data_IF_316258630687
#
_entry.id   IF_316258630687
#
_cell.length_a   1.000
_cell.length_b   1.000
_cell.length_c   1.000
_cell.angle_alpha   90.00
_cell.angle_beta   90.00
_cell.angle_gamma   90.00
#
_symmetry.space_group_name_H-M   'P 1'
#
loop_
_entity.id
_entity.type
_entity.pdbx_description
1 polymer ?
#
# COMPACT_ATOMS: atom_id res chain seq x y z
N UNK A 1 -9.57 8.13 21.12
CA UNK A 1 -10.80 7.61 21.87
C UNK A 1 -11.67 6.21 21.39
N UNK A 2 -11.70 5.25 22.13
CA UNK A 2 -11.92 3.65 22.12
C UNK A 2 -13.27 3.85 21.56
N UNK A 3 -14.05 4.38 21.92
CA UNK A 3 -15.68 4.96 21.41
C UNK A 3 -15.55 4.91 19.65
N UNK A 4 -14.81 6.00 19.20
CA UNK A 4 -14.95 6.04 17.90
C UNK A 4 -14.60 4.85 16.72
N UNK A 5 -13.93 4.04 17.63
CA UNK A 5 -13.34 3.25 16.91
C UNK A 5 -14.74 1.80 16.32
N UNK A 6 -15.23 1.37 17.83
CA UNK A 6 -16.77 0.77 18.05
C UNK A 6 -17.90 1.01 17.28
N UNK A 7 -17.67 2.53 17.40
CA UNK A 7 -18.84 2.90 16.23
C UNK A 7 -18.48 2.81 14.48
N UNK A 8 -17.14 2.69 14.73
CA UNK A 8 -16.71 2.30 13.00
C UNK A 8 -16.71 1.33 12.73
N UNK A 9 -16.49 -0.21 13.99
CA UNK A 9 -16.80 -1.37 13.54
C UNK A 9 -18.49 -1.64 13.72
N UNK A 10 -19.21 -1.35 14.21
CA UNK A 10 -21.00 -1.32 13.96
C UNK A 10 -21.37 -0.85 12.82
N UNK A 11 -20.79 0.05 11.91
CA UNK A 11 -20.69 0.98 10.79
C UNK A 11 -20.50 -0.59 9.68
N UNK A 12 -19.23 -0.62 10.14
CA UNK A 12 -18.71 -1.74 9.05
C UNK A 12 -19.70 -3.03 8.98
N UNK A 13 -20.08 -3.48 10.35
CA UNK A 13 -21.14 -4.77 10.11
C UNK A 13 -22.68 -4.49 9.52
N UNK A 14 -23.20 -3.21 9.80
CA UNK A 14 -24.01 -2.66 9.23
C UNK A 14 -24.25 -2.71 7.89
N UNK A 15 -23.41 -2.10 7.03
CA UNK A 15 -22.50 -2.18 5.64
C UNK A 15 -22.44 -3.80 5.24
N UNK A 16 -21.73 -4.34 5.81
CA UNK A 16 -21.70 -6.01 5.16
C UNK A 16 -22.83 -6.53 5.52
N UNK A 17 -23.78 -6.24 6.65
CA UNK A 17 -25.13 -7.08 6.96
C UNK A 17 -26.04 -6.40 5.63
N UNK A 18 -26.15 -5.46 4.73
CA UNK A 18 -26.83 -4.28 3.64
C UNK A 18 -26.30 -5.20 2.55
N UNK A 19 -24.61 -5.07 2.05
CA UNK A 19 -24.00 -5.56 0.94
C UNK A 19 -24.06 -6.49 0.64
N UNK A 20 -23.73 -7.60 1.30
CA UNK A 20 -22.98 -8.80 2.13
C UNK A 20 -21.51 -9.13 1.89
N UNK A 21 -20.88 -8.11 2.01
CA UNK A 21 -19.40 -7.90 1.85
C UNK A 21 -19.05 -7.70 3.30
N UNK A 22 -17.75 -8.80 4.16
CA UNK A 22 -17.69 -8.87 4.53
C UNK A 22 -16.07 -8.39 4.72
N UNK A 23 -15.82 -7.26 6.13
CA UNK A 23 -14.28 -7.43 6.10
C UNK A 23 -13.28 -7.89 6.40
N UNK A 24 -12.35 -8.01 5.88
CA UNK A 24 -11.52 -9.05 5.85
C UNK A 24 -10.40 -8.66 7.39
N UNK A 25 -10.41 -9.34 8.61
CA UNK A 25 -9.65 -9.21 9.31
C UNK A 25 -8.04 -9.23 9.28
N UNK A 26 -8.09 -10.19 8.33
CA UNK A 26 -7.00 -11.18 8.45
C UNK A 26 -5.84 -9.89 7.24
N UNK A 27 -6.62 -9.46 6.69
CA UNK A 27 -5.90 -8.43 5.86
C UNK A 27 -5.89 -6.88 6.21
N UNK A 28 -6.39 -6.57 7.02
CA UNK A 28 -7.22 -4.99 7.72
C UNK A 28 -5.68 -5.24 8.60
N UNK A 29 -4.69 -4.63 9.22
CA UNK A 29 -3.80 -3.96 10.18
C UNK A 29 -4.30 -2.64 10.86
N UNK A 30 -3.93 -2.53 12.06
CA UNK A 30 -4.08 -1.40 12.64
C UNK A 30 -2.97 -0.37 12.95
N UNK A 31 -2.69 0.52 12.85
CA UNK A 31 -1.50 1.69 13.22
C UNK A 31 -1.71 2.85 13.52
N UNK A 32 -1.18 3.19 14.89
CA UNK A 32 -1.25 4.46 15.14
C UNK A 32 -0.18 5.37 15.05
N UNK A 33 -0.27 6.89 14.96
CA UNK A 33 0.22 7.74 14.54
C UNK A 33 0.62 8.56 15.71
N UNK A 34 1.59 8.99 16.08
CA UNK A 34 1.77 9.40 17.50
C UNK A 34 0.72 8.84 18.98
N UNK A 35 0.87 7.78 18.66
CA UNK A 35 -0.14 7.24 19.76
C UNK A 35 0.91 5.78 20.53
N UNK A 36 0.59 5.65 22.08
CA UNK A 36 0.94 4.76 22.65
C UNK A 36 0.77 3.25 21.82
N UNK A 37 1.80 2.41 22.28
CA UNK A 37 1.89 1.26 21.59
C UNK A 37 0.96 -0.15 22.26
N UNK A 38 0.85 0.55 23.73
CA UNK A 38 -0.22 -0.48 24.62
C UNK A 38 -1.58 -0.13 24.23
N UNK A 39 -2.22 0.80 23.78
CA UNK A 39 -3.48 1.77 23.17
C UNK A 39 -3.37 1.11 21.50
N UNK A 40 -2.73 0.70 20.89
CA UNK A 40 -2.62 -0.22 19.36
C UNK A 40 -2.86 -1.57 19.87
N UNK A 41 -2.04 -2.17 20.87
CA UNK A 41 -2.19 -3.44 20.80
C UNK A 41 -3.54 -3.86 21.32
N UNK A 42 -4.17 -2.99 22.47
CA UNK A 42 -5.30 -3.22 23.08
C UNK A 42 -6.41 -3.15 22.23
N UNK A 43 -6.59 -2.14 21.58
CA UNK A 43 -7.30 -2.34 20.46
C UNK A 43 -7.41 -3.04 18.94
N UNK A 44 -6.01 -3.49 18.79
CA UNK A 44 -5.96 -4.72 17.54
C UNK A 44 -6.63 -5.70 18.18
N UNK A 45 -6.38 -5.83 19.39
CA UNK A 45 -7.19 -7.23 19.83
C UNK A 45 -8.39 -7.19 19.83
N UNK A 46 -9.03 -6.13 20.45
CA UNK A 46 -10.50 -6.11 20.13
C UNK A 46 -10.99 -5.55 18.42
N UNK A 47 -10.25 -5.91 18.17
CA UNK A 47 -10.69 -5.59 16.20
C UNK A 47 -10.08 -7.08 15.96
N UNK A 48 -9.51 -7.84 16.34
CA UNK A 48 -8.84 -9.16 15.84
C UNK A 48 -8.50 -8.90 14.30
N UNK A 49 -7.41 -7.69 14.96
CA UNK A 49 -6.34 -7.42 13.31
C UNK A 49 -5.08 -7.49 13.94
N UNK A 50 -4.09 -7.57 12.44
CA UNK A 50 -2.75 -7.53 13.39
C UNK A 50 -2.27 -5.56 13.41
N UNK A 51 -1.19 -5.95 14.50
CA UNK A 51 -0.66 -4.48 14.59
C UNK A 51 -0.05 -4.65 13.71
N UNK A 52 -0.19 -3.21 12.42
CA UNK A 52 1.21 -2.97 11.54
C UNK A 52 2.05 -2.13 12.15
N UNK A 53 3.07 -1.96 10.84
CA UNK A 53 4.66 -1.19 11.57
C UNK A 53 4.80 -0.76 10.40
N UNK A 54 5.67 0.79 10.22
CA UNK A 54 5.99 1.78 9.23
C UNK A 54 6.92 1.17 8.55
N UNK A 55 7.61 1.52 7.33
CA UNK A 55 6.34 1.86 6.44
C UNK A 55 5.58 0.80 6.09
N UNK A 56 4.43 1.30 5.63
CA UNK A 56 3.39 0.27 5.54
C UNK A 56 2.91 0.52 3.83
N UNK A 57 2.41 -0.89 3.38
CA UNK A 57 2.73 -0.47 1.95
C UNK A 57 0.92 -0.49 1.63
N UNK A 58 0.82 0.35 0.72
CA UNK A 58 -0.52 1.05 0.62
C UNK A 58 -0.41 1.43 -1.35
N UNK A 59 -1.21 0.62 -1.51
CA UNK A 59 -1.77 0.45 -3.33
C UNK A 59 -0.26 -0.11 -4.33
N UNK A 60 0.66 -0.91 -3.50
CA UNK A 60 1.71 -1.45 -3.81
C UNK A 60 2.97 -0.43 -3.73
N UNK A 61 3.22 0.63 -2.71
CA UNK A 61 4.41 1.65 -2.37
C UNK A 61 4.03 1.41 -0.90
N UNK A 62 5.49 1.61 -0.36
CA UNK A 62 5.44 2.49 0.88
C UNK A 62 5.33 3.56 1.31
N UNK A 63 4.12 3.51 1.98
CA UNK A 63 3.81 4.84 2.74
C UNK A 63 4.73 5.15 4.18
N UNK A 64 5.30 6.53 4.40
CA UNK A 64 5.91 6.91 5.81
C UNK A 64 7.05 6.30 6.07
N UNK A 65 7.88 5.96 4.95
CA UNK A 65 9.29 5.78 4.59
C UNK A 65 10.69 6.97 4.42
N UNK A 66 12.08 6.58 4.66
CA UNK A 66 12.60 7.44 3.96
C UNK A 66 12.75 7.53 2.56
N UNK A 67 12.88 8.69 1.50
CA UNK A 67 12.69 8.84 0.38
C UNK A 67 14.29 8.82 0.27
N UNK A 68 15.21 9.04 1.15
CA UNK A 68 16.44 9.55 0.68
C UNK A 68 17.64 7.84 0.84
N UNK A 69 16.77 6.95 1.45
CA UNK A 69 17.30 5.81 1.89
C UNK A 69 16.70 4.89 0.40
N UNK A 70 17.54 3.90 0.10
CA UNK A 70 17.72 3.18 -1.56
C UNK A 70 16.88 1.90 -1.35
N UNK A 71 16.80 1.46 -0.18
CA UNK A 71 16.07 0.11 0.24
C UNK A 71 14.63 0.87 0.22
N UNK A 72 14.15 1.83 0.10
CA UNK A 72 12.47 2.19 0.12
C UNK A 72 12.45 2.06 -1.24
N UNK A 73 13.44 1.97 -2.18
CA UNK A 73 12.92 2.27 -3.75
C UNK A 73 13.14 1.27 -4.43
N UNK A 74 13.91 -0.08 -3.82
CA UNK A 74 13.91 -1.19 -4.07
C UNK A 74 12.56 -2.23 -4.82
N UNK A 75 11.25 -1.75 -4.11
CA UNK A 75 10.78 -2.72 -4.45
C UNK A 75 9.68 -1.49 -5.71
N UNK A 76 10.42 -0.65 -5.76
CA UNK A 76 9.70 0.17 -7.22
C UNK A 76 10.21 -0.63 -8.22
N UNK A 77 12.05 -0.29 -7.74
CA UNK A 77 12.92 -0.67 -8.79
C UNK A 77 12.78 -1.95 -9.64
N UNK A 78 12.42 -3.10 -8.55
CA UNK A 78 11.90 -4.72 -8.97
C UNK A 78 11.11 -4.60 -9.94
N UNK A 79 9.67 -3.79 -10.18
CA UNK A 79 8.46 -3.81 -10.25
C UNK A 79 8.88 -3.26 -11.74
N UNK A 80 9.40 -2.34 -11.83
CA UNK A 80 10.17 -1.53 -13.56
C UNK A 80 11.08 -2.44 -13.62
N UNK A 81 12.20 -3.79 -13.53
CA UNK A 81 12.58 -4.28 -13.87
C UNK A 81 12.18 -5.54 -14.79
N UNK A 82 10.79 -5.97 -13.77
CA UNK A 82 10.15 -7.05 -14.36
C UNK A 82 9.55 -6.57 -15.27
N UNK A 83 8.74 -5.62 -15.24
CA UNK A 83 7.37 -5.14 -17.04
C UNK A 83 8.77 -5.31 -17.80
N UNK A 84 10.02 -4.45 -17.75
CA UNK A 84 11.01 -4.04 -19.17
C UNK A 84 11.64 -5.69 -19.10
N UNK A 85 11.79 -6.54 -18.26
CA UNK A 85 12.23 -7.95 -18.85
C UNK A 85 11.22 -8.55 -19.78
N UNK A 86 10.10 -8.29 -19.53
CA UNK A 86 9.15 -9.13 -20.26
C UNK A 86 9.39 -8.39 -22.02
N UNK A 87 9.36 -7.32 -21.90
CA UNK A 87 9.92 -6.71 -23.14
C UNK A 87 11.09 -6.57 -23.72
N UNK A 88 11.91 -7.53 -23.13
CA UNK A 88 13.17 -8.01 -23.87
C UNK A 88 12.75 -9.08 -24.50
N UNK A 89 12.41 -9.73 -24.21
CA UNK A 89 11.82 -11.30 -24.96
C UNK A 89 10.55 -10.65 -26.37
N UNK A 90 10.01 -9.72 -26.20
CA UNK A 90 9.25 -9.05 -27.16
C UNK A 90 10.04 -8.69 -28.68
N UNK A 91 10.00 -9.38 -30.01
CA UNK A 91 10.79 -8.52 -30.90
C UNK A 91 10.39 -6.96 -31.50
N UNK A 92 10.71 -6.31 -30.67
CA UNK A 92 10.74 -4.91 -30.61
C UNK A 92 11.60 -3.96 -31.39
N UNK A 93 11.43 -3.00 -32.34
CA UNK A 93 12.66 -1.96 -32.73
C UNK A 93 12.83 -1.31 -32.12
N UNK A 94 13.98 -1.13 -31.98
CA UNK A 94 15.48 0.18 -30.91
C UNK A 94 13.83 1.33 -30.77
N UNK A 95 13.27 1.60 -31.60
CA UNK A 95 12.36 2.86 -31.76
C UNK A 95 10.89 2.09 -30.37
N UNK A 96 10.55 1.24 -30.70
CA UNK A 96 9.46 1.32 -30.11
C UNK A 96 10.06 0.83 -28.54
N UNK A 97 11.22 0.01 -28.31
CA UNK A 97 11.63 -0.39 -26.67
C UNK A 97 12.03 1.21 -26.68
N UNK A 98 12.52 2.26 -26.82
CA UNK A 98 12.61 3.70 -26.47
C UNK A 98 11.08 4.27 -25.68
N UNK A 99 10.23 4.17 -26.01
CA UNK A 99 8.89 4.14 -26.41
C UNK A 99 8.41 4.04 -25.17
N UNK A 100 8.38 2.81 -25.04
CA UNK A 100 7.93 2.03 -23.84
C UNK A 100 8.88 2.34 -22.72
N UNK A 101 10.51 2.01 -22.64
CA UNK A 101 11.15 2.83 -21.60
C UNK A 101 10.78 4.17 -20.98
N UNK A 102 10.16 5.20 -21.89
CA UNK A 102 9.84 6.51 -21.85
C UNK A 102 7.98 6.67 -21.03
N UNK A 103 7.49 5.77 -21.41
CA UNK A 103 6.00 5.25 -21.20
C UNK A 103 6.06 4.83 -20.07
N UNK A 104 6.74 4.07 -19.87
CA UNK A 104 7.11 3.22 -17.82
C UNK A 104 7.30 4.29 -17.34
N UNK A 105 8.74 4.64 -17.54
CA UNK A 105 8.98 5.69 -16.41
C UNK A 105 8.10 7.34 -16.43
N UNK A 106 7.46 7.34 -17.19
CA UNK A 106 6.90 8.75 -16.97
C UNK A 106 5.96 8.23 -16.10
N UNK A 107 5.16 7.37 -16.11
CA UNK A 107 3.77 6.51 -15.66
C UNK A 107 4.01 6.16 -14.50
N UNK A 108 5.52 5.85 -13.95
CA UNK A 108 6.07 5.56 -12.51
C UNK A 108 6.19 6.81 -11.54
N UNK A 109 6.75 7.96 -12.31
CA UNK A 109 6.87 9.26 -11.91
C UNK A 109 5.53 9.83 -11.59
N UNK A 110 5.08 10.05 -12.52
CA UNK A 110 3.61 10.41 -11.77
C UNK A 110 2.83 9.93 -11.03
N UNK A 111 3.06 8.46 -10.83
CA UNK A 111 2.33 7.52 -9.82
C UNK A 111 3.14 8.22 -8.48
N UNK A 112 4.26 8.32 -8.64
CA UNK A 112 4.76 8.39 -6.88
C UNK A 112 4.84 10.01 -6.74
N UNK A 113 4.43 10.60 -7.59
CA UNK A 113 4.03 12.16 -7.10
C UNK A 113 2.92 11.98 -6.95
N UNK A 114 1.73 11.62 -7.16
CA UNK A 114 0.57 11.40 -6.11
C UNK A 114 0.81 10.55 -4.87
N UNK A 115 1.78 10.23 -4.35
CA UNK A 115 1.84 9.05 -3.86
C UNK A 115 2.49 9.60 -2.01
N UNK A 116 3.32 10.82 -2.68
CA UNK A 116 4.47 10.98 -1.43
C UNK A 116 2.95 12.51 -1.04
N UNK A 117 2.35 12.31 -0.13
CA UNK A 117 1.87 13.68 0.67
C UNK A 117 2.94 14.19 1.82
#
# INVERSE_FOLDING_TARGET
DQEKFKNLLQLLEVFCSIFGWCVNMAKSTLLGINVDEEFIHSTAVHLVCEVGSWPIKYLGMPLGGNLEKLDFWEPIVAKVTKRLDRWKRAFLSRGGRLALIQSVLSSIHSYLLFANF
#
